data_IF_763391974995
#
_entry.id   IF_763391974995
#
_cell.length_a   1.000
_cell.length_b   1.000
_cell.length_c   1.000
_cell.angle_alpha   90.00
_cell.angle_beta   90.00
_cell.angle_gamma   90.00
#
_symmetry.space_group_name_H-M   'P 1'
#
loop_
_entity.id
_entity.type
_entity.pdbx_description
1 polymer ?
#
# COMPACT_ATOMS: atom_id res chain seq x y z
N UNK A 1 -0.12 -1.15 15.06
CA UNK A 1 0.56 -0.71 13.67
C UNK A 1 1.46 0.01 13.67
N UNK A 2 2.06 -1.05 12.77
CA UNK A 2 3.78 -0.09 12.92
C UNK A 2 4.13 0.99 12.30
N UNK A 3 5.45 1.47 11.98
CA UNK A 3 5.58 2.37 11.28
C UNK A 3 5.25 2.70 10.02
N UNK A 4 5.87 1.36 9.07
CA UNK A 4 5.71 1.57 7.66
C UNK A 4 4.12 1.67 7.55
N UNK A 5 3.36 1.13 8.48
CA UNK A 5 1.88 1.00 7.76
C UNK A 5 1.50 2.54 8.21
N UNK A 6 1.48 3.19 8.96
CA UNK A 6 1.42 4.51 9.39
C UNK A 6 1.49 5.58 8.41
N UNK A 7 3.12 5.41 7.72
CA UNK A 7 3.16 5.62 7.05
C UNK A 7 2.85 5.89 5.29
N UNK A 8 2.51 4.28 5.39
CA UNK A 8 1.38 4.24 4.14
C UNK A 8 -0.07 4.86 4.19
N UNK A 9 -0.33 4.61 5.91
CA UNK A 9 -1.78 5.45 5.51
C UNK A 9 -1.63 7.20 5.38
N UNK A 10 -0.82 7.61 5.68
CA UNK A 10 -0.26 9.19 5.90
C UNK A 10 -0.32 9.35 4.41
N UNK A 11 0.57 8.62 3.92
CA UNK A 11 0.55 8.79 1.89
C UNK A 11 -0.71 8.52 1.36
N UNK A 12 -1.54 7.77 1.48
CA UNK A 12 -3.13 7.19 1.02
C UNK A 12 -4.00 8.74 1.27
N UNK A 13 -3.85 8.73 2.90
CA UNK A 13 -4.39 10.63 3.17
C UNK A 13 -4.31 11.78 2.73
N UNK A 14 -2.72 11.90 2.27
CA UNK A 14 -2.49 12.57 1.37
C UNK A 14 -3.10 12.86 0.19
N UNK A 15 -2.70 11.69 -0.63
CA UNK A 15 -3.51 12.03 -1.81
C UNK A 15 -5.43 12.22 -1.66
N UNK A 16 -5.60 11.38 -0.99
CA UNK A 16 -7.16 11.44 -0.46
C UNK A 16 -7.49 13.27 -0.59
N UNK A 17 -6.56 13.48 0.20
CA UNK A 17 -6.62 15.01 0.22
C UNK A 17 -6.46 16.46 -0.70
N UNK A 18 -5.28 15.85 -1.65
CA UNK A 18 -4.79 16.70 -2.69
C UNK A 18 -5.70 15.92 -3.80
N UNK A 19 -5.95 15.46 -4.27
CA UNK A 19 -6.37 14.62 -5.45
C UNK A 19 -7.36 15.65 -6.20
N UNK A 20 -8.69 15.99 -5.35
CA UNK A 20 -9.37 16.88 -5.95
C UNK A 20 -8.98 18.11 -6.34
N UNK A 21 -8.15 18.78 -5.92
CA UNK A 21 -6.78 19.90 -6.51
C UNK A 21 -6.61 19.39 -7.39
N UNK A 22 -5.85 18.21 -7.66
CA UNK A 22 -5.04 17.74 -8.96
C UNK A 22 -5.91 17.79 -10.06
N UNK A 23 -7.17 17.04 -9.67
CA UNK A 23 -8.54 16.72 -10.49
C UNK A 23 -8.70 18.62 -11.35
N UNK A 24 -8.82 19.42 -10.66
CA UNK A 24 -9.36 20.50 -10.76
C UNK A 24 -8.65 21.16 -11.57
N UNK A 25 -6.94 21.26 -11.48
CA UNK A 25 -5.93 21.69 -12.53
C UNK A 25 -6.10 21.03 -13.50
N UNK A 26 -5.97 19.84 -13.50
CA UNK A 26 -6.16 19.28 -14.73
C UNK A 26 -7.48 19.80 -15.54
N UNK A 27 -8.82 19.90 -15.26
CA UNK A 27 -9.79 20.74 -15.81
C UNK A 27 -8.95 21.58 -15.85
N UNK A 28 -8.94 22.67 -15.56
CA UNK A 28 -8.28 23.99 -15.88
C UNK A 28 -7.47 24.33 -16.96
N UNK A 29 -6.49 23.15 -16.93
CA UNK A 29 -5.51 23.28 -18.16
C UNK A 29 -6.00 22.08 -19.07
N UNK A 30 -7.34 21.93 -19.89
CA UNK A 30 -7.42 21.92 -20.78
C UNK A 30 -7.35 22.26 -21.57
N UNK A 31 -7.01 21.88 -23.36
CA UNK A 31 -7.05 22.20 -24.12
C UNK A 31 -7.81 21.73 -25.62
N UNK A 32 -8.62 22.34 -26.36
CA UNK A 32 -9.77 21.98 -26.97
C UNK A 32 -10.67 21.29 -26.58
N UNK A 33 -11.09 20.79 -25.15
CA UNK A 33 -11.61 19.91 -24.63
C UNK A 33 -11.11 18.45 -23.76
N UNK A 34 -9.53 18.77 -24.59
CA UNK A 34 -8.69 17.52 -24.25
C UNK A 34 -8.25 18.02 -22.67
N UNK A 35 -7.15 16.57 -21.55
CA UNK A 35 -6.96 16.55 -20.50
C UNK A 35 -5.38 16.83 -21.04
N UNK A 36 -4.77 17.70 -20.50
CA UNK A 36 -3.14 17.73 -20.88
C UNK A 36 -2.40 16.10 -20.59
N UNK A 37 -1.88 15.79 -21.42
CA UNK A 37 -1.38 14.38 -21.47
C UNK A 37 0.03 14.46 -20.26
N UNK A 38 0.39 15.55 -20.30
CA UNK A 38 1.89 15.43 -19.04
C UNK A 38 1.10 15.35 -17.45
N UNK A 39 0.04 16.10 -17.32
CA UNK A 39 -0.54 16.03 -16.05
C UNK A 39 -1.22 14.83 -16.04
N UNK A 40 -1.78 14.45 -16.60
CA UNK A 40 -2.60 12.71 -16.52
C UNK A 40 -1.23 11.71 -16.33
N UNK A 41 0.07 11.60 -17.01
CA UNK A 41 1.26 10.96 -16.78
C UNK A 41 1.43 11.00 -15.38
N UNK A 42 1.92 12.15 -14.97
CA UNK A 42 2.09 12.87 -13.38
C UNK A 42 1.28 12.10 -12.55
N UNK A 43 0.33 12.00 -12.66
CA UNK A 43 -0.85 11.96 -11.70
C UNK A 43 -0.82 10.30 -11.92
N UNK A 44 -1.01 9.65 -13.02
CA UNK A 44 -0.57 7.78 -13.03
C UNK A 44 0.58 7.53 -12.40
N UNK A 45 1.98 8.31 -12.93
CA UNK A 45 2.29 7.62 -11.97
C UNK A 45 2.61 7.88 -10.38
N UNK A 46 1.98 8.88 -9.74
CA UNK A 46 2.11 8.90 -8.20
C UNK A 46 0.98 7.68 -7.94
N UNK A 47 -0.01 7.89 -8.63
CA UNK A 47 -1.20 6.59 -8.26
C UNK A 47 -0.26 4.91 -7.90
N UNK A 48 0.73 4.86 -9.74
CA UNK A 48 1.13 3.86 -9.90
C UNK A 48 2.13 3.44 -8.34
N UNK A 49 2.89 4.26 -8.06
CA UNK A 49 4.02 3.76 -6.98
C UNK A 49 3.36 3.73 -5.41
N UNK A 50 2.06 4.73 -5.77
CA UNK A 50 1.50 4.64 -4.32
C UNK A 50 0.54 3.13 -4.50
N UNK A 51 0.04 2.75 -5.32
CA UNK A 51 -0.48 0.58 -5.22
C UNK A 51 0.64 -0.14 -5.40
N UNK A 52 1.82 0.49 -5.99
CA UNK A 52 2.75 -0.49 -5.55
C UNK A 52 3.40 -0.73 -4.47
N UNK A 53 3.33 0.55 -3.46
CA UNK A 53 3.59 0.60 -1.97
C UNK A 53 2.98 -0.21 -1.45
N UNK A 54 1.25 -0.15 -2.09
CA UNK A 54 0.46 -1.04 -1.02
C UNK A 54 0.44 -2.41 -0.93
N UNK A 55 0.31 -3.07 -2.60
CA UNK A 55 0.75 -4.20 -2.89
C UNK A 55 1.68 -5.29 -2.07
N UNK A 56 2.91 -4.24 -2.62
CA UNK A 56 3.92 -4.73 -1.84
C UNK A 56 3.79 -5.06 -0.36
N UNK A 57 3.00 -3.94 0.24
CA UNK A 57 2.45 -4.27 1.84
C UNK A 57 1.73 -5.58 2.26
N UNK A 58 1.15 -5.70 1.29
CA UNK A 58 0.02 -7.24 1.40
C UNK A 58 0.73 -8.09 1.31
N UNK A 59 1.54 -8.21 0.48
CA UNK A 59 2.49 -9.65 -0.25
C UNK A 59 3.16 -10.02 1.00
N UNK A 60 3.98 -8.99 1.82
CA UNK A 60 4.91 -9.24 2.91
C UNK A 60 3.98 -9.50 4.39
N UNK A 61 2.49 -8.86 4.27
CA UNK A 61 2.04 -9.81 4.98
C UNK A 61 1.46 -11.18 5.17
N UNK A 62 1.50 -11.13 3.65
CA UNK A 62 0.69 -12.85 3.55
C UNK A 62 2.17 -13.81 3.29
N UNK A 63 3.28 -13.12 3.02
CA UNK A 63 4.58 -14.28 3.04
C UNK A 63 4.70 -14.13 5.06
N UNK A 64 4.26 -13.61 6.15
CA UNK A 64 4.37 -14.15 7.48
C UNK A 64 3.43 -14.91 7.67
N UNK A 65 2.42 -15.40 7.12
CA UNK A 65 1.56 -16.27 7.59
C UNK A 65 1.89 -17.72 7.45
N UNK A 66 2.95 -17.77 6.79
CA UNK A 66 3.19 -19.57 6.18
C UNK A 66 4.68 -20.04 7.39
N UNK A 67 5.20 -18.67 7.82
CA UNK A 67 6.68 -19.21 9.08
C UNK A 67 5.86 -19.45 10.44
N UNK A 68 4.90 -20.25 10.83
CA UNK A 68 4.69 -20.40 11.67
C UNK A 68 5.59 -22.04 12.16
N UNK A 69 6.85 -21.91 12.94
CA UNK A 69 7.63 -22.90 13.20
C UNK A 69 6.38 -23.76 14.34
N UNK A 70 6.35 -25.61 13.87
CA UNK A 70 5.66 -26.00 14.59
C UNK A 70 6.55 -26.58 15.89
N UNK A 71 6.65 -25.60 17.09
CA UNK A 71 7.20 -25.91 17.78
C UNK A 71 7.49 -27.35 18.19
N UNK A 72 8.35 -28.40 18.29
CA UNK A 72 8.29 -30.12 18.74
C UNK A 72 7.55 -29.93 19.99
N UNK A 73 6.41 -30.33 20.01
CA UNK A 73 6.07 -30.74 21.34
C UNK A 73 6.93 -31.65 22.27
N UNK A 74 7.55 -31.52 23.26
CA UNK A 74 8.39 -32.21 23.91
C UNK A 74 6.82 -33.61 24.64
N UNK A 75 8.06 -34.90 24.45
CA UNK A 75 7.15 -36.12 24.96
C UNK A 75 6.83 -36.30 26.07
N UNK A 76 5.67 -36.01 26.57
CA UNK A 76 5.51 -36.32 28.30
C UNK A 76 6.05 -37.70 28.66
N UNK A 77 7.62 -37.64 29.15
CA UNK A 77 7.69 -38.34 30.12
C UNK A 77 6.88 -38.92 31.24
N UNK A 78 6.15 -40.21 30.94
CA UNK A 78 5.28 -40.87 32.41
C UNK A 78 5.81 -41.80 32.81
N UNK A 79 6.78 -40.95 33.96
CA UNK A 79 7.12 -41.82 34.88
C UNK A 79 6.20 -42.60 35.54
N UNK A 80 6.46 -44.06 35.30
CA UNK A 80 5.35 -44.68 36.55
C UNK A 80 6.32 -45.48 37.22
N UNK A 81 6.32 -44.98 38.60
CA UNK A 81 6.94 -46.27 39.57
C UNK A 81 5.74 -45.24 40.65
#
# INVERSE_FOLDING_TARGET
MIRRDRELLARLSALNTYLGEVVVELLHRQDGGELPADGLRRLGGHLQQLTADVLARADELDAVVIDVPVADRPARLTTRE
#
